data_IF_332566322767
#
_entry.id   IF_332566322767
#
_cell.length_a   1.000
_cell.length_b   1.000
_cell.length_c   1.000
_cell.angle_alpha   90.00
_cell.angle_beta   90.00
_cell.angle_gamma   90.00
#
_symmetry.space_group_name_H-M   'P 1'
#
loop_
_entity.id
_entity.type
_entity.pdbx_description
1 polymer ?
#
# COMPACT_ATOMS: atom_id res chain seq x y z
N UNK A 1 -41.99 42.00 -21.98
CA UNK A 1 -40.45 42.22 -22.17
C UNK A 1 -39.71 42.19 -20.74
N UNK A 2 -40.68 41.90 -19.88
CA UNK A 2 -39.83 41.64 -18.10
C UNK A 2 -40.19 39.98 -18.11
N UNK A 3 -40.88 39.88 -18.69
CA UNK A 3 -41.24 38.13 -18.23
C UNK A 3 -39.93 37.09 -19.35
N UNK A 4 -39.24 37.84 -20.21
CA UNK A 4 -38.76 37.30 -21.66
C UNK A 4 -36.88 37.79 -21.13
N UNK A 5 -36.73 39.24 -20.24
CA UNK A 5 -35.45 38.70 -19.66
C UNK A 5 -35.16 37.74 -18.15
N UNK A 6 -36.56 37.80 -17.24
CA UNK A 6 -36.88 36.68 -16.68
C UNK A 6 -36.62 35.11 -16.73
N UNK A 7 -36.63 34.78 -18.30
CA UNK A 7 -36.68 33.56 -18.62
C UNK A 7 -34.95 33.87 -19.38
N UNK A 8 -34.45 34.27 -19.85
CA UNK A 8 -33.08 34.30 -20.38
C UNK A 8 -32.22 34.82 -19.29
N UNK A 9 -32.73 35.60 -18.08
CA UNK A 9 -31.78 35.36 -17.17
C UNK A 9 -31.77 33.85 -15.92
N UNK A 10 -32.54 32.83 -16.19
CA UNK A 10 -32.41 31.08 -15.85
C UNK A 10 -32.04 30.31 -16.68
N UNK A 11 -31.47 30.80 -18.09
CA UNK A 11 -31.03 30.10 -19.03
C UNK A 11 -29.17 29.79 -18.59
N UNK A 12 -28.72 31.20 -17.36
CA UNK A 12 -27.20 30.85 -17.41
C UNK A 12 -26.73 30.21 -15.98
N UNK A 13 -27.50 30.00 -15.60
CA UNK A 13 -27.58 29.13 -13.72
C UNK A 13 -27.32 27.55 -14.47
N UNK A 14 -26.09 27.32 -13.79
CA UNK A 14 -25.46 25.75 -14.41
C UNK A 14 -26.53 25.21 -13.12
N UNK A 15 -26.75 24.17 -13.71
CA UNK A 15 -27.88 22.96 -12.79
C UNK A 15 -27.78 23.37 -11.11
N UNK A 16 -28.74 23.47 -10.38
CA UNK A 16 -27.94 23.32 -9.28
C UNK A 16 -27.39 21.99 -8.56
N UNK A 17 -27.96 21.15 -9.11
CA UNK A 17 -27.68 19.56 -9.22
C UNK A 17 -26.26 19.71 -8.98
N UNK A 18 -25.58 20.15 -10.61
CA UNK A 18 -24.12 20.09 -10.57
C UNK A 18 -23.49 21.13 -9.50
N UNK A 19 -23.87 22.04 -9.17
CA UNK A 19 -23.26 23.01 -8.61
C UNK A 19 -23.36 22.05 -6.81
N UNK A 20 -24.14 21.67 -6.77
CA UNK A 20 -24.29 20.91 -5.20
C UNK A 20 -23.17 19.66 -4.99
N UNK A 21 -23.06 18.68 -6.37
CA UNK A 21 -22.27 17.59 -6.58
C UNK A 21 -20.99 18.76 -6.67
N UNK A 22 -20.64 19.49 -7.26
CA UNK A 22 -19.45 20.42 -7.10
C UNK A 22 -18.83 21.11 -5.79
N UNK A 23 -19.85 21.57 -4.92
CA UNK A 23 -19.54 21.91 -3.25
C UNK A 23 -19.80 20.45 -2.63
N UNK A 24 -20.00 19.29 -2.87
CA UNK A 24 -20.32 18.13 -2.14
C UNK A 24 -18.54 17.57 -1.79
N UNK A 25 -18.18 17.14 -3.16
CA UNK A 25 -17.39 16.84 -3.58
C UNK A 25 -15.99 17.29 -3.46
N UNK A 26 -15.73 18.60 -3.67
CA UNK A 26 -15.03 19.87 -2.84
C UNK A 26 -14.32 19.30 -1.17
N UNK A 27 -16.11 19.46 -0.64
CA UNK A 27 -15.92 19.34 1.05
C UNK A 27 -15.04 18.18 1.56
N UNK A 28 -15.62 16.75 0.37
CA UNK A 28 -14.76 15.42 0.71
C UNK A 28 -13.20 15.95 0.78
N UNK A 29 -12.81 16.23 -0.56
CA UNK A 29 -11.87 16.70 -0.90
C UNK A 29 -10.80 16.92 0.32
N UNK A 30 -11.67 18.64 0.70
CA UNK A 30 -10.85 19.42 1.63
C UNK A 30 -11.11 19.00 3.07
N UNK A 31 -11.87 17.92 3.76
CA UNK A 31 -11.56 17.14 4.78
C UNK A 31 -10.22 15.72 4.79
N UNK A 32 -10.42 15.28 3.27
CA UNK A 32 -9.18 14.10 3.10
C UNK A 32 -8.19 14.88 3.55
N UNK A 33 -7.59 15.93 2.37
CA UNK A 33 -6.88 16.71 2.41
C UNK A 33 -6.13 16.94 3.85
N UNK A 34 -7.14 17.79 4.12
CA UNK A 34 -6.69 18.05 5.72
C UNK A 34 -6.35 16.93 7.12
N UNK A 35 -6.97 15.18 7.25
CA UNK A 35 -6.88 13.96 7.51
C UNK A 35 -5.77 13.97 6.84
N UNK A 36 -4.89 14.06 5.48
CA UNK A 36 -3.68 13.61 5.10
C UNK A 36 -2.53 14.37 5.50
N UNK A 37 -2.78 15.80 5.68
CA UNK A 37 -1.96 16.77 6.42
C UNK A 37 -2.04 16.28 7.70
N UNK A 38 -2.47 16.41 8.78
CA UNK A 38 -2.72 16.21 9.98
C UNK A 38 -2.49 14.63 10.19
N UNK A 39 -2.32 13.57 9.10
CA UNK A 39 -1.51 12.12 9.61
C UNK A 39 -0.34 12.22 9.34
N UNK A 40 0.50 12.65 8.33
CA UNK A 40 1.63 13.09 8.01
C UNK A 40 2.58 13.86 9.28
N UNK A 41 2.18 15.29 9.38
CA UNK A 41 2.35 15.62 10.77
C UNK A 41 2.39 14.80 11.65
N UNK A 42 1.63 13.71 12.28
CA UNK A 42 1.75 12.93 13.25
C UNK A 42 2.55 11.94 13.47
N UNK A 43 2.84 11.29 12.46
CA UNK A 43 3.82 10.11 11.76
C UNK A 43 5.09 11.12 11.61
N UNK A 44 5.29 11.45 11.39
CA UNK A 44 6.52 12.52 11.56
C UNK A 44 7.13 13.48 12.51
N UNK A 45 5.89 13.55 13.52
CA UNK A 45 6.20 14.21 14.81
C UNK A 45 6.72 12.74 15.79
N UNK A 46 6.36 11.57 15.21
CA UNK A 46 6.43 10.35 16.01
C UNK A 46 7.65 9.86 16.09
N UNK A 47 8.55 10.59 16.83
CA UNK A 47 10.16 9.81 16.46
C UNK A 47 10.55 8.93 17.41
N UNK A 48 9.89 7.97 17.86
CA UNK A 48 9.93 7.06 18.31
C UNK A 48 9.63 5.73 18.29
N UNK A 49 8.88 6.28 16.89
CA UNK A 49 8.53 4.82 16.29
C UNK A 49 9.03 4.58 14.80
N UNK A 50 8.36 5.85 13.98
CA UNK A 50 9.26 5.88 12.56
C UNK A 50 10.65 6.22 12.36
N UNK A 51 11.34 6.78 12.86
CA UNK A 51 12.34 7.73 12.80
C UNK A 51 13.80 6.40 13.18
N UNK A 52 12.92 6.00 13.84
CA UNK A 52 14.59 4.95 13.79
C UNK A 52 14.42 3.82 12.80
N UNK A 53 13.03 3.43 11.87
CA UNK A 53 12.97 2.85 10.55
C UNK A 53 14.29 3.84 9.43
N UNK A 54 13.71 4.64 9.39
CA UNK A 54 13.99 6.05 8.88
C UNK A 54 15.61 6.49 8.70
N UNK A 55 16.39 6.69 10.06
CA UNK A 55 17.48 6.81 10.33
C UNK A 55 18.50 5.53 9.78
N UNK A 56 17.85 4.23 9.88
CA UNK A 56 18.85 3.10 9.49
C UNK A 56 18.52 3.35 8.10
N UNK A 57 17.44 3.57 7.07
CA UNK A 57 18.12 3.79 5.88
C UNK A 57 18.89 4.21 5.52
N UNK A 58 19.59 5.53 5.96
CA UNK A 58 20.69 6.37 5.72
C UNK A 58 20.32 7.58 4.59
N UNK A 59 19.08 7.01 4.21
CA UNK A 59 18.69 8.18 2.57
C UNK A 59 18.14 8.97 3.03
N UNK A 60 18.26 10.04 2.91
CA UNK A 60 17.41 11.20 2.66
C UNK A 60 16.26 11.27 1.83
N UNK A 61 16.06 10.44 0.59
CA UNK A 61 14.71 9.48 0.44
C UNK A 61 13.41 9.86 0.88
N UNK A 62 13.10 9.01 2.43
CA UNK A 62 11.99 8.67 3.05
C UNK A 62 11.97 10.44 3.59
N UNK A 63 12.86 11.11 4.06
CA UNK A 63 12.35 12.29 5.00
C UNK A 63 11.88 13.34 3.66
N UNK A 64 12.41 13.11 2.32
CA UNK A 64 12.07 13.79 1.36
C UNK A 64 10.71 13.64 0.66
N UNK A 65 10.40 11.94 0.69
CA UNK A 65 8.95 11.63 0.76
C UNK A 65 7.75 12.45 2.06
N UNK A 66 8.26 12.39 2.95
CA UNK A 66 7.62 12.72 4.18
C UNK A 66 7.21 14.19 4.05
N UNK A 67 8.08 15.05 3.46
CA UNK A 67 8.23 16.21 3.19
C UNK A 67 6.71 16.86 2.23
N UNK A 68 7.13 16.09 0.98
CA UNK A 68 6.22 15.75 0.17
C UNK A 68 4.68 15.73 0.25
N UNK A 69 4.50 14.76 1.17
CA UNK A 69 3.21 14.06 1.50
C UNK A 69 2.76 15.36 2.30
N UNK A 70 3.23 16.60 3.06
CA UNK A 70 2.77 17.43 3.81
C UNK A 70 2.36 18.48 2.85
N UNK A 71 3.27 18.72 2.09
CA UNK A 71 3.17 19.80 0.73
C UNK A 71 1.43 19.08 -0.03
N UNK A 72 1.71 18.38 0.11
CA UNK A 72 0.42 17.24 -1.17
C UNK A 72 -1.09 17.51 -0.20
N UNK A 73 -0.90 17.19 0.60
CA UNK A 73 -2.27 17.27 2.04
C UNK A 73 -2.56 18.77 2.28
N UNK A 74 -1.01 19.77 2.28
CA UNK A 74 -1.54 21.76 2.13
C UNK A 74 -2.22 21.48 0.79
N UNK A 75 -1.92 21.32 -0.50
CA UNK A 75 -2.41 21.76 -1.46
C UNK A 75 -3.45 21.40 -1.79
N UNK A 76 -4.06 19.87 -1.51
CA UNK A 76 -5.60 19.38 -1.61
C UNK A 76 -6.67 20.30 -0.71
N UNK A 77 -6.09 21.11 0.57
CA UNK A 77 -7.01 21.59 1.74
C UNK A 77 -7.19 23.16 0.47
N UNK A 78 -5.80 23.49 -0.32
CA UNK A 78 -5.79 24.81 -0.67
C UNK A 78 -6.97 24.56 -2.25
N UNK A 79 -6.86 23.98 -2.67
CA UNK A 79 -7.43 23.49 -4.29
C UNK A 79 -8.56 23.31 -3.77
N UNK A 80 -9.17 22.56 -2.67
CA UNK A 80 -10.44 22.02 -2.52
C UNK A 80 -11.31 23.59 -1.87
N UNK A 81 -10.62 24.41 -1.04
CA UNK A 81 -11.19 25.87 -0.44
C UNK A 81 -11.68 26.84 -1.93
N UNK A 82 -10.82 26.73 -2.77
CA UNK A 82 -10.62 27.77 -4.25
C UNK A 82 -11.95 26.77 -4.39
N UNK A 83 -12.13 25.45 -4.78
CA UNK A 83 -13.24 24.92 -5.24
C UNK A 83 -14.71 25.24 -5.00
N UNK A 84 -14.87 25.18 -3.74
CA UNK A 84 -16.11 25.51 -3.14
C UNK A 84 -16.26 27.33 -2.75
N UNK A 85 -15.07 28.01 -3.37
CA UNK A 85 -15.28 29.38 -3.29
C UNK A 85 -15.47 29.59 -4.63
N UNK A 86 -15.31 29.09 -5.69
CA UNK A 86 -15.38 29.05 -7.19
C UNK A 86 -17.17 28.78 -7.23
N UNK A 87 -17.40 28.09 -6.66
CA UNK A 87 -19.19 27.25 -6.23
C UNK A 87 -19.85 28.36 -6.73
N UNK A 88 -19.35 28.99 -5.29
CA UNK A 88 -20.25 30.15 -4.73
C UNK A 88 -20.31 31.66 -5.57
N UNK A 89 -18.74 31.73 -5.53
CA UNK A 89 -18.40 33.16 -6.11
C UNK A 89 -18.85 33.66 -7.19
N UNK A 90 -18.84 32.96 -8.12
CA UNK A 90 -19.11 32.87 -9.67
C UNK A 90 -18.22 33.50 -10.24
N UNK A 91 -17.18 34.18 -9.57
CA UNK A 91 -15.75 35.02 -9.87
C UNK A 91 -15.25 34.36 -11.29
N UNK A 92 -14.93 34.65 -12.63
CA UNK A 92 -13.90 33.75 -13.44
C UNK A 92 -12.54 33.42 -13.20
N UNK A 93 -12.11 34.97 -12.07
CA UNK A 93 -10.85 34.48 -11.24
C UNK A 93 -10.63 33.60 -10.63
N UNK A 94 -11.81 33.22 -9.95
CA UNK A 94 -11.65 31.97 -9.17
C UNK A 94 -11.75 30.72 -9.91
N UNK A 95 -12.68 30.42 -10.68
CA UNK A 95 -12.57 29.37 -11.72
C UNK A 95 -11.67 29.10 -12.39
N UNK A 96 -10.96 30.04 -13.19
CA UNK A 96 -9.53 30.11 -13.35
C UNK A 96 -8.63 29.45 -12.97
N UNK A 97 -8.13 30.16 -11.70
CA UNK A 97 -7.27 29.65 -10.50
C UNK A 97 -7.89 28.33 -9.87
N UNK A 98 -9.34 27.68 -9.80
CA UNK A 98 -9.04 26.35 -9.12
C UNK A 98 -8.58 25.24 -10.16
N UNK A 99 -9.26 26.04 -11.97
CA UNK A 99 -9.47 24.84 -12.67
C UNK A 99 -7.28 24.91 -13.18
N UNK A 100 -6.41 26.08 -12.90
CA UNK A 100 -5.05 25.87 -13.19
C UNK A 100 -4.62 25.25 -11.86
N UNK A 101 -4.93 25.38 -10.38
CA UNK A 101 -4.67 24.42 -9.49
C UNK A 101 -4.40 23.18 -9.72
N UNK A 102 -6.05 22.21 -10.40
CA UNK A 102 -6.71 21.69 -10.46
C UNK A 102 -5.23 20.95 -11.00
N UNK A 103 -5.23 21.48 -12.04
CA UNK A 103 -4.66 20.60 -13.54
C UNK A 103 -3.06 20.70 -12.57
N UNK A 104 -2.45 21.13 -12.17
CA UNK A 104 -1.26 21.38 -11.35
C UNK A 104 -0.99 19.81 -10.66
N UNK A 105 -1.69 19.70 -9.66
CA UNK A 105 -2.24 18.65 -9.03
C UNK A 105 -2.05 17.55 -9.80
N UNK A 106 -3.35 17.39 -11.00
CA UNK A 106 -3.31 16.33 -11.58
C UNK A 106 -2.33 15.62 -12.38
N UNK A 107 -1.15 16.66 -12.90
CA UNK A 107 0.03 16.23 -13.05
C UNK A 107 0.76 15.56 -12.37
N UNK A 108 1.21 16.08 -10.92
CA UNK A 108 1.56 15.42 -9.82
C UNK A 108 1.09 14.25 -9.49
N UNK A 109 -0.52 13.64 -9.45
CA UNK A 109 -1.20 12.58 -8.80
C UNK A 109 -0.87 11.71 -10.11
N UNK A 110 -0.22 12.16 -11.40
CA UNK A 110 -0.48 11.55 -12.29
C UNK A 110 1.27 10.85 -12.68
N UNK A 111 2.20 11.92 -11.80
CA UNK A 111 3.52 11.78 -12.04
C UNK A 111 3.72 10.35 -10.80
N UNK A 112 2.96 10.63 -9.63
CA UNK A 112 3.52 9.68 -8.39
C UNK A 112 2.90 8.09 -8.85
N UNK A 113 1.61 8.29 -9.59
CA UNK A 113 1.01 6.53 -9.77
C UNK A 113 1.95 6.41 -10.81
N UNK A 114 2.57 7.08 -11.49
CA UNK A 114 3.69 6.11 -12.68
C UNK A 114 4.66 6.39 -12.11
N UNK A 115 5.74 6.44 -11.06
CA UNK A 115 6.53 6.55 -10.25
C UNK A 115 6.32 4.83 -9.37
N UNK A 116 5.04 5.14 -8.26
CA UNK A 116 4.52 4.26 -7.74
C UNK A 116 4.61 2.54 -8.60
N UNK A 117 3.77 2.52 -9.84
CA UNK A 117 3.96 1.39 -10.70
C UNK A 117 4.96 0.73 -11.00
N UNK A 118 6.14 2.19 -11.31
CA UNK A 118 7.11 1.52 -12.22
C UNK A 118 8.33 1.43 -11.18
N UNK A 119 8.44 1.98 -10.16
CA UNK A 119 9.03 1.41 -8.74
C UNK A 119 8.65 0.53 -7.84
N UNK A 120 7.55 -0.36 -8.17
CA UNK A 120 6.56 -1.25 -7.59
C UNK A 120 7.18 -2.83 -7.34
N UNK A 121 8.16 -3.27 -8.56
CA UNK A 121 9.08 -4.16 -8.04
C UNK A 121 10.52 -4.47 -7.49
N UNK A 122 11.34 -2.63 -8.37
CA UNK A 122 12.25 -2.39 -6.98
C UNK A 122 11.94 -2.09 -5.32
N UNK A 123 10.80 -1.99 -4.97
CA UNK A 123 10.18 -1.81 -3.40
C UNK A 123 9.88 -2.93 -3.44
N UNK A 124 9.37 -3.78 -3.93
CA UNK A 124 8.42 -5.18 -3.18
C UNK A 124 9.42 -6.33 -3.88
N UNK A 125 9.79 -6.05 -5.04
CA UNK A 125 10.31 -7.21 -5.64
C UNK A 125 12.16 -7.64 -4.54
N UNK A 126 12.47 -6.82 -4.20
CA UNK A 126 13.60 -6.89 -3.78
C UNK A 126 13.61 -6.40 -2.02
N UNK A 127 13.50 -6.90 -1.37
CA UNK A 127 13.36 -7.20 -0.21
C UNK A 127 14.48 -6.99 0.74
N UNK A 128 15.82 -6.94 -0.22
CA UNK A 128 16.99 -6.74 -0.23
C UNK A 128 17.83 -5.32 0.92
N UNK A 129 16.48 -4.64 0.76
CA UNK A 129 16.78 -3.13 1.55
C UNK A 129 16.36 -3.44 3.36
N UNK A 130 15.02 -3.86 3.02
CA UNK A 130 14.40 -4.19 4.49
C UNK A 130 15.13 -5.55 4.93
N UNK A 131 15.65 -6.22 4.11
CA UNK A 131 16.08 -7.44 4.77
C UNK A 131 17.82 -7.17 5.23
N UNK A 132 18.71 -6.19 4.41
CA UNK A 132 19.65 -5.79 5.23
C UNK A 132 19.61 -5.24 6.40
N UNK A 133 18.30 -3.60 6.38
CA UNK A 133 18.73 -3.55 7.86
C UNK A 133 18.00 -4.40 8.62
N UNK A 134 16.99 -5.42 9.02
CA UNK A 134 16.79 -6.26 9.51
C UNK A 134 18.24 -6.86 10.26
N UNK A 135 18.31 -7.40 9.30
CA UNK A 135 19.94 -8.51 9.53
C UNK A 135 20.94 -7.51 10.07
N UNK A 136 21.21 -6.18 9.62
CA UNK A 136 22.38 -5.22 10.21
C UNK A 136 22.38 -4.89 11.81
N UNK A 137 20.89 -4.72 12.20
CA UNK A 137 20.35 -3.92 13.44
C UNK A 137 19.47 -4.68 14.07
N UNK A 138 18.95 -5.82 13.79
CA UNK A 138 18.08 -6.45 15.03
C UNK A 138 19.30 -7.18 16.22
N UNK A 139 18.78 -6.81 17.50
CA UNK A 139 19.38 -7.46 18.27
C UNK A 139 20.93 -6.35 18.34
N UNK A 140 21.59 -5.10 17.74
CA UNK A 140 22.31 -4.13 17.75
C UNK A 140 22.66 -3.34 19.15
N UNK A 141 23.62 -3.38 20.18
CA UNK A 141 23.70 -2.66 21.35
C UNK A 141 23.31 -1.51 21.08
N UNK A 142 23.22 -0.75 19.78
CA UNK A 142 22.71 0.66 19.76
C UNK A 142 21.61 1.13 20.11
N UNK A 143 20.81 2.05 20.45
CA UNK A 143 19.51 3.03 20.83
C UNK A 143 18.72 2.08 19.31
N UNK A 144 19.40 2.80 18.47
CA UNK A 144 18.39 2.92 16.90
C UNK A 144 18.17 1.11 17.13
N UNK A 145 19.25 0.09 17.25
CA UNK A 145 18.92 -1.35 16.85
C UNK A 145 17.72 -1.86 18.14
N UNK A 146 17.63 -1.44 19.10
CA UNK A 146 16.57 -1.42 20.36
C UNK A 146 15.46 -1.25 19.87
N UNK A 147 15.31 -0.14 18.97
CA UNK A 147 13.77 0.27 18.58
C UNK A 147 13.63 -0.39 17.11
N UNK A 148 14.36 -1.18 16.81
CA UNK A 148 14.48 -1.82 15.21
C UNK A 148 13.68 -2.97 15.98
N UNK A 149 14.67 -3.86 16.73
CA UNK A 149 14.04 -4.99 17.45
C UNK A 149 12.78 -4.91 17.77
N UNK A 150 12.53 -4.13 18.76
CA UNK A 150 11.21 -3.98 18.76
C UNK A 150 9.95 -3.84 18.01
N UNK A 151 10.37 -3.37 16.83
CA UNK A 151 9.42 -3.34 15.91
C UNK A 151 9.70 -5.30 15.24
N UNK A 152 10.78 -4.98 14.89
CA UNK A 152 10.05 -6.77 14.40
C UNK A 152 10.24 -8.06 15.10
N UNK A 153 10.04 -7.46 16.42
CA UNK A 153 9.44 -8.47 17.45
C UNK A 153 7.72 -8.33 17.31
N UNK A 154 7.60 -7.25 17.02
CA UNK A 154 5.83 -6.80 17.33
C UNK A 154 5.67 -7.69 15.43
N UNK A 155 6.06 -7.58 14.42
CA UNK A 155 6.36 -7.87 13.06
C UNK A 155 5.98 -9.59 13.60
N UNK A 156 6.92 -10.08 14.24
CA UNK A 156 6.98 -11.78 13.73
C UNK A 156 5.53 -12.45 14.77
N UNK A 157 5.53 -11.73 15.76
CA UNK A 157 4.48 -12.24 16.42
C UNK A 157 2.82 -11.74 15.91
N UNK A 158 2.42 -11.07 15.63
CA UNK A 158 1.29 -10.09 14.81
C UNK A 158 0.79 -10.49 13.66
N UNK A 159 2.22 -10.85 12.77
CA UNK A 159 1.94 -11.43 10.92
C UNK A 159 2.24 -12.89 11.14
N UNK A 160 2.73 -13.72 12.37
CA UNK A 160 2.99 -15.01 12.49
C UNK A 160 3.86 -15.35 11.17
N UNK A 161 5.00 -14.56 11.19
CA UNK A 161 6.23 -14.54 10.33
C UNK A 161 7.39 -14.37 10.92
N UNK A 162 8.59 -14.90 10.17
CA UNK A 162 10.27 -14.47 9.98
C UNK A 162 10.67 -14.56 9.57
N UNK A 163 11.39 -12.88 9.93
CA UNK A 163 12.51 -12.49 8.54
C UNK A 163 11.33 -12.17 7.61
N UNK A 164 12.30 -11.34 6.77
CA UNK A 164 11.46 -10.57 5.45
C UNK A 164 10.85 -11.68 4.62
N UNK A 165 11.60 -12.96 4.04
CA UNK A 165 11.20 -13.47 2.70
C UNK A 165 11.31 -15.37 3.42
N UNK A 166 12.00 -15.30 4.26
CA UNK A 166 11.22 -16.36 5.61
C UNK A 166 12.42 -16.25 6.65
N UNK A 167 12.78 -17.68 7.61
CA UNK A 167 13.69 -18.02 8.04
C UNK A 167 14.94 -17.91 7.95
N UNK A 168 15.17 -18.76 6.61
CA UNK A 168 16.46 -18.90 5.79
C UNK A 168 17.28 -17.39 5.83
N UNK A 169 16.58 -16.09 5.52
CA UNK A 169 17.25 -15.01 6.23
C UNK A 169 18.12 -14.56 6.81
N UNK A 170 18.35 -14.97 8.31
CA UNK A 170 18.85 -15.40 9.37
C UNK A 170 20.09 -16.43 9.28
N UNK A 171 19.47 -17.48 8.04
CA UNK A 171 20.92 -18.66 8.55
C UNK A 171 21.67 -18.48 7.27
N UNK A 172 21.17 -17.63 6.08
CA UNK A 172 21.78 -17.50 4.85
C UNK A 172 22.64 -16.21 4.74
N UNK A 173 22.64 -14.72 5.47
CA UNK A 173 22.96 -14.03 5.61
C UNK A 173 23.53 -14.14 6.93
N UNK A 174 24.97 -12.96 7.13
CA UNK A 174 25.48 -12.74 8.62
C UNK A 174 24.42 -11.55 9.16
N UNK A 175 24.35 -11.38 10.21
CA UNK A 175 23.42 -10.61 11.14
C UNK A 175 23.64 -10.18 12.44
N UNK A 176 24.06 -9.26 12.68
CA UNK A 176 24.06 -8.88 14.05
C UNK A 176 23.61 -9.77 15.20
N UNK A 177 22.66 -10.51 15.03
CA UNK A 177 22.01 -10.88 15.94
C UNK A 177 22.92 -12.40 15.93
N UNK A 178 23.08 -13.36 14.59
CA UNK A 178 24.21 -14.47 14.74
C UNK A 178 25.49 -13.83 15.04
N UNK A 179 25.69 -12.96 15.44
CA UNK A 179 27.15 -12.68 15.94
C UNK A 179 27.23 -12.31 17.62
N UNK A 180 25.70 -12.16 18.28
CA UNK A 180 25.56 -11.68 19.24
C UNK A 180 24.93 -13.23 20.02
N UNK A 181 24.26 -14.45 19.43
CA UNK A 181 23.45 -15.74 19.05
C UNK A 181 24.10 -16.94 18.71
N UNK A 182 24.85 -17.77 18.76
CA UNK A 182 25.91 -18.74 18.25
C UNK A 182 24.80 -19.72 17.68
N UNK A 183 24.85 -19.86 16.30
CA UNK A 183 23.79 -21.08 15.68
C UNK A 183 23.58 -22.34 16.72
N UNK A 184 24.86 -22.86 17.02
CA UNK A 184 24.44 -23.56 18.52
C UNK A 184 23.12 -23.65 19.38
N UNK A 185 22.95 -22.66 19.53
CA UNK A 185 22.06 -22.05 20.04
C UNK A 185 20.97 -21.73 20.04
N UNK A 186 20.37 -21.17 19.03
CA UNK A 186 19.04 -20.97 18.06
C UNK A 186 19.57 -20.50 16.65
N UNK A 187 19.02 -20.75 15.29
CA UNK A 187 19.48 -20.39 14.14
C UNK A 187 19.40 -19.08 14.01
N UNK A 188 17.72 -18.58 14.31
CA UNK A 188 16.98 -17.44 14.21
C UNK A 188 16.14 -17.02 15.73
N UNK A 189 15.91 -15.90 15.48
CA UNK A 189 14.64 -15.69 16.46
C UNK A 189 14.09 -16.57 17.14
N UNK A 190 13.85 -16.22 18.44
CA UNK A 190 13.04 -17.41 18.99
C UNK A 190 11.74 -16.80 19.26
N UNK A 191 11.31 -15.61 18.46
CA UNK A 191 9.77 -14.99 18.22
C UNK A 191 9.34 -15.95 17.14
N UNK A 192 10.56 -16.37 15.91
CA UNK A 192 9.89 -17.28 14.89
C UNK A 192 9.01 -18.24 15.43
N UNK A 193 9.36 -18.88 16.66
CA UNK A 193 8.37 -20.19 16.82
C UNK A 193 7.14 -19.70 17.09
N UNK A 194 6.34 -20.67 16.59
CA UNK A 194 5.22 -21.05 16.59
C UNK A 194 4.78 -20.73 18.38
N UNK A 195 3.31 -20.24 18.95
CA UNK A 195 3.49 -20.18 20.21
C UNK A 195 1.80 -20.50 19.43
N UNK A 196 1.58 -21.02 21.16
CA UNK A 196 0.01 -20.86 21.76
C UNK A 196 -0.83 -19.86 22.19
N UNK A 197 -1.70 -20.03 22.43
CA UNK A 197 -2.96 -18.55 22.65
C UNK A 197 -2.37 -18.08 24.35
N UNK A 198 -1.32 -19.01 24.55
CA UNK A 198 -0.86 -18.47 26.00
C UNK A 198 0.51 -17.76 25.60
N UNK A 199 0.88 -17.30 24.52
CA UNK A 199 2.21 -17.27 24.34
C UNK A 199 3.63 -18.40 24.35
N UNK A 200 2.90 -19.38 24.88
CA UNK A 200 3.98 -20.82 25.16
C UNK A 200 4.35 -21.31 23.74
N UNK A 201 5.72 -21.40 23.47
CA UNK A 201 6.26 -22.07 22.39
C UNK A 201 5.68 -23.52 22.25
N UNK A 202 4.72 -23.81 21.18
CA UNK A 202 4.40 -25.43 20.95
C UNK A 202 5.41 -26.54 21.46
N UNK A 203 6.64 -26.15 20.30
CA UNK A 203 7.56 -27.29 21.01
C UNK A 203 9.15 -26.50 20.51
N UNK A 204 10.01 -25.99 21.18
CA UNK A 204 10.55 -25.39 20.74
C UNK A 204 11.76 -25.98 20.48
N UNK A 205 12.23 -27.44 20.97
CA UNK A 205 13.19 -28.18 19.98
C UNK A 205 12.82 -28.68 18.44
N UNK A 206 11.50 -29.03 18.34
CA UNK A 206 10.73 -28.83 16.70
C UNK A 206 11.08 -27.46 15.58
N UNK A 207 10.78 -26.45 16.88
CA UNK A 207 11.10 -24.86 16.45
C UNK A 207 12.75 -24.88 16.16
N UNK A 208 13.70 -25.26 16.75
CA UNK A 208 15.01 -24.99 16.40
C UNK A 208 15.81 -26.00 15.58
N UNK A 209 15.07 -26.86 15.32
CA UNK A 209 15.31 -27.87 14.23
C UNK A 209 14.87 -27.61 12.94
N UNK A 210 14.06 -26.48 13.01
CA UNK A 210 13.21 -26.09 11.49
C UNK A 210 12.44 -27.09 11.03
N UNK A 211 11.57 -27.86 12.14
CA UNK A 211 10.46 -28.40 11.53
C UNK A 211 9.27 -27.08 11.24
N UNK A 212 8.36 -27.71 9.92
CA UNK A 212 7.46 -26.43 9.66
C UNK A 212 6.70 -26.39 10.50
N UNK A 213 6.13 -27.22 10.94
CA UNK A 213 4.87 -27.57 11.94
C UNK A 213 5.06 -26.78 13.24
N UNK A 214 6.45 -26.14 13.39
CA UNK A 214 6.86 -25.62 14.93
C UNK A 214 7.29 -23.92 14.68
N UNK A 215 7.41 -23.72 13.26
CA UNK A 215 8.28 -22.63 12.79
C UNK A 215 6.99 -22.04 12.13
N UNK A 216 7.41 -20.31 12.18
CA UNK A 216 6.70 -19.43 10.95
C UNK A 216 7.68 -19.55 9.65
N UNK A 217 7.18 -20.09 8.54
CA UNK A 217 7.71 -20.11 7.27
C UNK A 217 7.16 -19.09 6.54
N UNK A 218 5.90 -18.16 6.81
CA UNK A 218 5.76 -16.76 6.29
C UNK A 218 7.05 -15.51 5.58
N UNK A 219 7.02 -15.46 4.64
CA UNK A 219 7.60 -14.16 4.40
C UNK A 219 6.76 -12.91 5.23
N UNK A 220 7.85 -12.26 6.53
CA UNK A 220 6.89 -11.27 6.77
C UNK A 220 6.68 -9.49 5.69
N UNK A 221 7.84 -9.58 4.78
CA UNK A 221 7.67 -8.32 3.86
C UNK A 221 6.30 -8.82 2.73
N UNK A 222 5.51 -10.12 2.67
CA UNK A 222 4.45 -10.22 1.80
C UNK A 222 3.38 -9.32 2.38
N UNK A 223 3.11 -7.63 1.97
CA UNK A 223 2.72 -6.66 2.71
C UNK A 223 1.19 -6.63 1.55
N UNK A 224 1.57 -7.75 0.41
CA UNK A 224 0.29 -8.09 -0.66
C UNK A 224 -1.17 -7.83 -0.06
N UNK A 225 -1.58 -8.00 1.23
CA UNK A 225 -3.09 -8.15 1.44
C UNK A 225 -2.90 -7.09 2.37
N UNK A 226 -3.37 -6.01 1.41
CA UNK A 226 -3.76 -4.68 2.60
C UNK A 226 -5.03 -4.83 2.99
N UNK A 227 -5.57 -6.09 2.39
CA UNK A 227 -7.06 -6.27 3.29
C UNK A 227 -7.14 -6.65 4.61
N UNK A 228 -5.93 -6.87 5.15
CA UNK A 228 -6.29 -7.51 6.30
C UNK A 228 -5.81 -5.87 7.74
N UNK A 229 -5.24 -5.55 7.34
CA UNK A 229 -5.07 -3.66 7.97
C UNK A 229 -6.17 -3.37 8.41
N UNK A 230 -7.26 -3.77 7.87
CA UNK A 230 -9.15 -3.42 8.66
C UNK A 230 -9.26 -4.04 10.42
N UNK A 231 -7.89 -3.90 11.10
CA UNK A 231 -8.51 -3.66 12.36
C UNK A 231 -8.54 -2.00 12.96
N UNK A 232 -9.22 -1.52 12.56
CA UNK A 232 -9.38 -0.50 13.49
C UNK A 232 -9.59 -0.79 14.75
N UNK A 233 -9.62 -0.27 15.89
CA UNK A 233 -9.41 -0.41 17.45
C UNK A 233 -11.12 -0.90 17.29
N UNK A 234 -11.95 -1.67 18.55
CA UNK A 234 -12.64 -1.68 18.56
C UNK A 234 -14.02 -0.51 19.16
N UNK A 235 -14.22 0.41 18.41
CA UNK A 235 -14.95 1.51 18.55
C UNK A 235 -15.65 2.28 17.56
N UNK A 236 -15.54 2.11 16.21
CA UNK A 236 -16.08 2.72 15.37
C UNK A 236 -16.79 1.62 14.24
N UNK A 237 -17.95 1.47 15.25
CA UNK A 237 -19.05 0.69 13.94
C UNK A 237 -20.06 1.77 13.51
N UNK A 238 -20.04 2.29 12.87
CA UNK A 238 -20.95 3.28 12.17
C UNK A 238 -20.92 3.97 10.85
N UNK A 239 -20.96 3.30 9.73
CA UNK A 239 -21.49 3.13 8.22
C UNK A 239 -21.36 1.96 7.27
N UNK A 240 -22.56 0.92 8.02
CA UNK A 240 -23.02 -0.02 6.63
C UNK A 240 -23.71 0.20 6.03
N UNK A 241 -23.62 1.19 5.22
CA UNK A 241 -24.96 1.62 3.90
C UNK A 241 -24.58 1.41 2.66
N UNK A 242 -23.54 1.74 2.12
CA UNK A 242 -23.39 1.87 0.73
C UNK A 242 -22.67 0.52 0.16
N UNK A 243 -23.46 -0.57 0.30
CA UNK A 243 -22.72 -1.57 -1.21
C UNK A 243 -22.48 -1.25 -1.95
N UNK A 244 -21.35 -0.83 -3.00
CA UNK A 244 -20.44 -0.86 -4.31
C UNK A 244 -20.45 -2.44 -4.57
N UNK A 245 -21.51 -2.91 -5.28
CA UNK A 245 -21.08 -4.23 -5.52
C UNK A 245 -20.33 -4.27 -7.02
N UNK A 246 -19.03 -4.33 -7.10
CA UNK A 246 -18.17 -4.15 -8.40
C UNK A 246 -17.75 -5.67 -8.78
N UNK A 247 -19.04 -6.11 -9.43
CA UNK A 247 -18.94 -7.01 -10.61
C UNK A 247 -17.51 -7.46 -11.39
N UNK A 248 -16.54 -7.95 -11.27
CA UNK A 248 -15.54 -8.23 -12.17
C UNK A 248 -16.00 -9.45 -11.85
N UNK A 249 -16.73 -10.05 -12.74
CA UNK A 249 -16.39 -11.55 -13.52
C UNK A 249 -15.98 -10.99 -14.74
N UNK A 250 -15.10 -11.31 -15.10
CA UNK A 250 -13.94 -11.93 -16.18
C UNK A 250 -14.43 -12.92 -17.55
N UNK A 251 -15.79 -12.10 -17.85
CA UNK A 251 -16.17 -12.58 -18.83
C UNK A 251 -15.03 -12.78 -20.09
N UNK A 252 -13.91 -13.95 -20.28
CA UNK A 252 -13.90 -14.45 -21.60
C UNK A 252 -14.32 -15.47 -22.76
N UNK A 253 -14.88 -14.28 -23.35
CA UNK A 253 -15.43 -14.46 -25.06
C UNK A 253 -15.42 -13.20 -25.92
N UNK A 254 -15.14 -12.39 -26.74
CA UNK A 254 -15.28 -13.75 -27.87
C UNK A 254 -13.99 -13.49 -28.90
N UNK A 255 -13.74 -14.30 -29.98
CA UNK A 255 -14.26 -14.92 -30.97
C UNK A 255 -14.18 -16.26 -31.41
N UNK A 256 -15.07 -17.01 -31.86
CA UNK A 256 -15.80 -18.12 -32.70
C UNK A 256 -14.99 -18.28 -33.81
N UNK A 257 -14.41 -19.34 -34.65
CA UNK A 257 -14.95 -20.04 -36.07
C UNK A 257 -14.52 -21.31 -35.48
N UNK A 258 -15.03 -22.15 -35.64
CA UNK A 258 -16.08 -23.03 -36.56
C UNK A 258 -15.58 -24.64 -36.50
N UNK A 259 -15.92 -25.50 -35.91
CA UNK A 259 -15.55 -26.90 -36.58
C UNK A 259 -16.30 -27.22 -37.96
N UNK A 260 -15.86 -27.68 -38.82
CA UNK A 260 -16.70 -29.07 -39.00
C UNK A 260 -15.89 -30.40 -38.81
N UNK A 261 -16.54 -31.45 -38.06
CA UNK A 261 -15.86 -33.04 -38.40
C UNK A 261 -16.57 -33.79 -39.72
N UNK A 262 -16.73 -34.35 -40.75
CA UNK A 262 -17.40 -35.35 -41.21
C UNK A 262 -16.21 -35.91 -42.61
N UNK A 263 -16.09 -37.44 -42.10
CA UNK A 263 -15.18 -38.34 -43.29
C UNK A 263 -15.25 -37.29 -44.75
N UNK A 264 -14.35 -38.05 -44.96
CA UNK A 264 -14.16 -39.61 -45.92
C UNK A 264 -12.72 -39.75 -46.54
N UNK A 265 -12.01 -41.28 -46.73
CA UNK A 265 -11.48 -41.75 -47.95
C UNK A 265 -9.97 -41.25 -48.27
N UNK A 266 -9.00 -42.56 -48.17
CA UNK A 266 -7.80 -42.23 -49.60
C UNK A 266 -6.78 -42.24 -48.22
N UNK A 267 -6.13 -43.55 -48.05
CA UNK A 267 -4.93 -44.77 -48.94
C UNK A 267 -3.97 -44.34 -49.06
N UNK A 268 -2.53 -45.01 -48.83
CA UNK A 268 -1.40 -45.39 -49.12
C UNK A 268 0.01 -44.56 -48.33
N UNK A 269 0.50 -45.07 -47.72
CA UNK A 269 2.04 -46.37 -47.60
C UNK A 269 3.21 -45.57 -47.97
N UNK A 270 4.27 -45.44 -47.61
CA UNK A 270 5.05 -45.52 -47.53
C UNK A 270 6.45 -44.30 -46.74
N UNK A 271 7.43 -45.23 -45.57
CA UNK A 271 8.42 -45.63 -45.97
C UNK A 271 9.55 -44.31 -45.99
N UNK A 272 10.53 -44.61 -44.52
CA UNK A 272 11.66 -43.38 -44.97
C UNK A 272 12.35 -43.52 -43.33
N UNK A 273 12.82 -44.02 -42.74
CA UNK A 273 14.31 -43.67 -41.50
C UNK A 273 14.77 -43.83 -42.42
N UNK A 274 16.60 -43.79 -42.28
CA UNK A 274 16.81 -42.56 -41.04
C UNK A 274 18.04 -41.77 -41.75
N UNK A 275 18.72 -40.53 -40.61
CA UNK A 275 20.04 -40.55 -40.34
C UNK A 275 20.29 -39.78 -39.03
#
# INVERSE_FOLDING_TARGET
MASAAAAEAEKGKGSPVVVGLLVVGNIIILLSGLALFAETIWVTADQYRVYPLMGVSGKDDIFAGAWIAIFCGFSFFMVASFGVGAAFCRRRSMVLTYLVLMLIVYIFECASCITSYTHRDYMVSNPSLITKQMLTFYSADTDQGQELTRLWDRVMIEQECCGTSGPMDWVNFTSAFRAATPEVVFPWPPLCCRRTGNFIPLNEEGCRLGHMDYLFTKAGVQWHNLSSLQRLPPGFNGFSHLSFQSSWDYRAASNTSATPSTATRGVSRGLGLPS
#
